data_IF_289281831761
#
_entry.id   IF_289281831761
#
_cell.length_a   1.000
_cell.length_b   1.000
_cell.length_c   1.000
_cell.angle_alpha   90.00
_cell.angle_beta   90.00
_cell.angle_gamma   90.00
#
_symmetry.space_group_name_H-M   'P 1'
#
loop_
_entity.id
_entity.type
_entity.pdbx_description
1 polymer ?
#
# COMPACT_ATOMS: atom_id res chain seq x y z
N UNK A 1 7.08 39.42 -3.28
CA UNK A 1 7.65 38.13 -3.79
C UNK A 1 6.44 37.36 -4.79
N UNK A 2 6.99 37.42 -5.83
CA UNK A 2 5.85 37.04 -7.30
C UNK A 2 5.87 35.64 -7.59
N UNK A 3 4.85 34.96 -7.44
CA UNK A 3 4.55 34.05 -7.54
C UNK A 3 4.15 33.81 -8.72
N UNK A 4 4.91 33.35 -10.16
CA UNK A 4 4.35 33.07 -11.50
C UNK A 4 4.00 32.58 -11.65
N UNK A 5 2.63 32.55 -12.67
CA UNK A 5 1.58 31.58 -13.38
C UNK A 5 2.44 29.60 -13.75
N UNK A 6 3.19 30.46 -14.55
CA UNK A 6 4.74 29.23 -14.72
C UNK A 6 4.72 28.56 -13.78
N UNK A 7 4.88 28.49 -12.54
CA UNK A 7 5.22 28.03 -11.83
C UNK A 7 4.21 26.50 -11.15
N UNK A 8 2.94 27.78 -10.98
CA UNK A 8 2.12 26.28 -10.93
C UNK A 8 1.44 25.46 -12.13
N UNK A 9 1.79 26.14 -13.40
CA UNK A 9 1.85 24.68 -14.41
C UNK A 9 2.90 23.65 -14.43
N UNK A 10 4.05 23.84 -14.27
CA UNK A 10 5.09 22.96 -13.63
C UNK A 10 4.76 21.89 -12.81
N UNK A 11 4.26 22.90 -11.89
CA UNK A 11 3.60 21.90 -10.50
C UNK A 11 2.32 21.09 -10.85
N UNK A 12 1.27 21.45 -11.71
CA UNK A 12 0.79 20.31 -12.31
C UNK A 12 0.88 19.15 -12.84
N UNK A 13 1.72 19.28 -13.75
CA UNK A 13 2.73 18.00 -14.22
C UNK A 13 3.52 17.37 -13.50
N UNK A 14 4.44 17.91 -12.73
CA UNK A 14 4.93 17.22 -11.89
C UNK A 14 4.19 16.40 -10.85
N UNK A 15 2.88 17.10 -10.49
CA UNK A 15 2.21 16.14 -9.75
C UNK A 15 1.48 14.94 -10.68
N UNK A 16 0.99 15.45 -11.82
CA UNK A 16 0.36 14.03 -12.81
C UNK A 16 1.61 12.92 -12.88
N UNK A 17 2.76 13.06 -12.88
CA UNK A 17 3.74 12.07 -13.46
C UNK A 17 4.55 11.62 -12.26
N UNK A 18 3.88 12.04 -10.82
CA UNK A 18 4.18 11.51 -8.96
C UNK A 18 3.19 10.45 -8.90
N UNK A 19 1.54 10.94 -9.76
CA UNK A 19 0.65 9.98 -9.45
C UNK A 19 0.42 8.40 -10.76
N UNK A 20 0.92 9.08 -11.64
CA UNK A 20 1.50 8.11 -13.04
C UNK A 20 2.54 6.74 -11.98
N UNK A 21 3.55 7.28 -11.46
CA UNK A 21 4.71 6.63 -11.01
C UNK A 21 4.10 5.71 -10.09
N UNK A 22 3.21 6.23 -8.92
CA UNK A 22 2.73 5.93 -8.17
C UNK A 22 1.72 5.02 -8.35
N UNK A 23 1.22 4.61 -9.29
CA UNK A 23 0.05 3.98 -9.50
C UNK A 23 0.92 2.52 -10.38
N UNK A 24 1.63 2.51 -11.01
CA UNK A 24 2.66 1.63 -11.26
C UNK A 24 3.55 0.96 -10.61
N UNK A 25 3.90 1.75 -9.23
CA UNK A 25 4.44 1.00 -8.04
C UNK A 25 3.58 0.23 -7.59
N UNK A 26 2.21 0.91 -7.07
CA UNK A 26 1.55 0.10 -6.11
C UNK A 26 0.72 -0.96 -6.54
N UNK A 27 0.35 -0.76 -8.30
CA UNK A 27 0.10 -2.45 -8.61
C UNK A 27 1.47 -3.33 -8.85
N UNK A 28 2.23 -2.90 -9.17
CA UNK A 28 3.68 -3.71 -9.20
C UNK A 28 3.53 -4.50 -7.65
N UNK A 29 3.07 -3.32 -6.51
CA UNK A 29 3.28 -4.60 -5.01
C UNK A 29 1.97 -5.22 -4.83
N UNK A 30 0.97 -4.51 -5.76
CA UNK A 30 -0.54 -5.61 -5.63
C UNK A 30 -0.32 -7.15 -5.94
N UNK A 31 0.48 -7.13 -7.76
CA UNK A 31 0.63 -8.13 -7.80
C UNK A 31 1.79 -8.96 -7.55
N UNK A 32 2.83 -8.77 -6.68
CA UNK A 32 3.88 -9.26 -5.90
C UNK A 32 2.62 -9.70 -4.87
N UNK A 33 2.14 -9.24 -3.62
CA UNK A 33 1.20 -9.49 -2.75
C UNK A 33 0.33 -10.26 -2.75
N UNK A 34 -0.78 -10.19 -4.32
CA UNK A 34 -1.81 -11.62 -4.59
C UNK A 34 -0.19 -12.85 -5.02
N UNK A 35 0.82 -13.01 -5.97
CA UNK A 35 1.65 -13.86 -5.70
C UNK A 35 2.20 -14.64 -4.42
N UNK A 36 2.04 -13.91 -3.76
CA UNK A 36 2.55 -14.28 -2.37
C UNK A 36 1.35 -14.83 -1.99
N UNK A 37 0.55 -14.84 -1.56
CA UNK A 37 -0.62 -15.31 -0.76
C UNK A 37 -1.14 -16.31 -1.35
N UNK A 38 -0.98 -16.45 -3.16
CA UNK A 38 -1.06 -18.13 -3.66
C UNK A 38 -0.48 -18.89 -3.06
N UNK A 39 1.14 -18.45 -3.01
CA UNK A 39 2.05 -19.18 -2.62
C UNK A 39 2.03 -20.36 -0.53
N UNK A 40 1.30 -19.16 -0.03
CA UNK A 40 0.95 -19.72 1.35
C UNK A 40 -0.38 -20.46 1.53
N UNK A 41 -0.28 -21.46 0.92
CA UNK A 41 -0.31 -23.36 1.22
C UNK A 41 1.29 -23.70 1.71
N UNK A 42 1.08 -24.06 3.35
CA UNK A 42 1.57 -24.80 3.97
C UNK A 42 2.97 -24.30 4.65
N UNK A 43 3.33 -24.64 5.78
CA UNK A 43 4.29 -23.50 6.32
C UNK A 43 5.20 -22.52 7.45
N UNK A 44 5.80 -22.36 8.50
CA UNK A 44 6.24 -21.53 9.30
C UNK A 44 7.28 -20.91 8.73
N UNK A 45 7.68 -20.39 7.42
CA UNK A 45 8.91 -18.81 7.71
C UNK A 45 8.86 -17.96 8.71
N UNK A 46 9.29 -18.06 9.09
CA UNK A 46 10.30 -16.55 10.19
C UNK A 46 11.02 -15.59 9.63
N UNK A 47 9.68 -14.19 8.94
CA UNK A 47 10.74 -13.71 8.64
C UNK A 47 11.65 -12.84 9.55
N UNK A 48 12.85 -14.05 9.04
CA UNK A 48 13.83 -13.06 9.76
C UNK A 48 14.47 -11.76 8.69
N UNK A 49 14.06 -10.89 9.53
CA UNK A 49 14.41 -9.41 8.65
C UNK A 49 16.16 -9.46 8.10
N UNK A 50 16.88 -10.13 7.13
CA UNK A 50 18.18 -9.99 6.11
C UNK A 50 17.59 -8.81 5.31
N UNK A 51 18.36 -7.92 6.33
CA UNK A 51 18.55 -6.60 5.85
C UNK A 51 20.18 -7.10 5.21
N UNK A 52 20.11 -7.19 4.26
CA UNK A 52 21.62 -7.64 3.63
C UNK A 52 21.89 -7.95 1.93
N UNK A 53 22.65 -7.16 1.73
CA UNK A 53 22.50 -7.57 0.06
C UNK A 53 23.58 -8.43 -0.57
N UNK A 54 23.52 -10.01 -0.54
CA UNK A 54 24.08 -10.66 -1.43
C UNK A 54 23.63 -11.15 -2.80
N UNK A 55 24.46 -11.41 -3.69
CA UNK A 55 24.23 -11.76 -5.12
C UNK A 55 23.91 -13.27 -4.63
N UNK A 56 22.84 -13.92 -4.67
CA UNK A 56 22.34 -15.58 -5.17
C UNK A 56 22.49 -15.34 -6.93
N UNK A 57 23.13 -16.02 -7.43
CA UNK A 57 23.32 -16.67 -8.65
C UNK A 57 23.09 -18.15 -8.73
N UNK A 58 21.84 -18.39 -9.47
CA UNK A 58 21.62 -19.88 -9.65
C UNK A 58 21.39 -19.99 -11.02
N UNK A 59 22.48 -20.80 -11.35
CA UNK A 59 22.10 -21.46 -12.81
C UNK A 59 20.96 -22.65 -12.43
N UNK A 60 19.54 -23.12 -12.95
CA UNK A 60 19.54 -24.12 -13.22
C UNK A 60 17.41 -23.90 -13.07
N UNK A 61 16.90 -24.49 -13.93
CA UNK A 61 16.05 -23.88 -14.64
C UNK A 61 15.32 -25.08 -13.88
N UNK A 62 14.74 -24.61 -12.51
CA UNK A 62 13.53 -25.41 -11.63
C UNK A 62 12.82 -24.28 -11.39
N UNK A 63 11.31 -24.14 -11.50
CA UNK A 63 10.96 -23.36 -11.55
C UNK A 63 10.67 -22.44 -10.33
N UNK A 64 11.24 -21.31 -9.97
CA UNK A 64 11.61 -20.20 -8.97
C UNK A 64 10.15 -19.41 -8.87
N UNK A 65 9.68 -19.49 -7.58
CA UNK A 65 8.65 -18.48 -6.89
C UNK A 65 9.72 -16.85 -7.37
N UNK A 66 8.96 -16.23 -8.57
CA UNK A 66 10.42 -15.12 -9.01
C UNK A 66 10.25 -13.73 -8.02
N UNK A 67 11.92 -14.04 -7.79
CA UNK A 67 12.50 -12.75 -6.94
C UNK A 67 12.51 -11.84 -7.90
N UNK A 68 12.16 -11.90 -8.94
CA UNK A 68 11.97 -11.54 -10.42
C UNK A 68 11.20 -9.95 -10.17
N UNK A 69 9.80 -10.22 -10.00
CA UNK A 69 8.71 -9.02 -9.62
C UNK A 69 9.39 -8.17 -8.56
N UNK A 70 10.03 -8.27 -7.24
CA UNK A 70 10.56 -7.90 -6.44
C UNK A 70 11.60 -6.77 -7.54
N UNK A 71 12.62 -7.12 -8.09
CA UNK A 71 13.79 -6.07 -8.82
C UNK A 71 13.05 -4.88 -9.97
N UNK A 72 11.42 -5.19 -10.26
CA UNK A 72 10.91 -3.60 -11.02
C UNK A 72 10.27 -3.56 -10.40
N UNK A 73 9.79 -3.95 -9.32
CA UNK A 73 8.77 -3.06 -8.00
C UNK A 73 10.21 -1.87 -7.61
N UNK A 74 11.31 -2.74 -7.54
CA UNK A 74 12.47 -1.88 -6.57
C UNK A 74 12.56 -0.70 -7.42
N UNK A 75 13.07 -0.68 -9.27
CA UNK A 75 12.71 0.15 -10.18
C UNK A 75 12.15 1.12 -9.82
N UNK A 76 10.79 0.81 -9.79
CA UNK A 76 9.57 1.78 -9.90
C UNK A 76 9.20 2.73 -8.90
N UNK A 77 9.98 2.07 -7.55
CA UNK A 77 10.18 2.53 -6.06
C UNK A 77 11.15 3.76 -6.11
N UNK A 78 12.33 3.82 -7.03
CA UNK A 78 13.08 4.65 -6.89
C UNK A 78 12.76 5.95 -7.86
N UNK A 79 12.09 5.36 -8.92
CA UNK A 79 11.66 6.51 -9.84
C UNK A 79 10.64 7.19 -9.01
N UNK A 80 9.48 6.47 -8.32
CA UNK A 80 8.49 7.04 -7.73
C UNK A 80 9.03 8.23 -6.43
N UNK A 81 9.75 7.32 -5.35
CA UNK A 81 10.03 8.39 -4.57
C UNK A 81 11.27 9.11 -5.03
N UNK A 82 11.81 9.63 -6.28
CA UNK A 82 12.12 10.60 -6.84
C UNK A 82 11.60 11.83 -7.63
N UNK A 83 10.43 11.58 -8.32
CA UNK A 83 9.43 12.48 -8.73
C UNK A 83 8.64 12.86 -7.56
N UNK A 84 8.39 12.01 -6.63
CA UNK A 84 6.73 12.72 -5.92
C UNK A 84 7.61 13.63 -4.34
N UNK A 85 6.75 14.50 -4.23
CA UNK A 85 7.26 14.84 -2.78
C UNK A 85 7.17 13.99 -1.25
N UNK A 86 8.03 13.59 -0.44
CA UNK A 86 8.20 13.07 1.00
C UNK A 86 7.12 12.96 1.32
N UNK A 87 6.02 13.77 1.73
CA UNK A 87 5.41 14.51 2.39
C UNK A 87 4.07 13.20 1.87
N UNK A 88 4.05 13.60 0.63
CA UNK A 88 2.78 12.89 -0.37
C UNK A 88 3.20 11.53 -0.18
N UNK A 89 4.22 10.75 -0.48
CA UNK A 89 4.85 9.61 -0.08
C UNK A 89 4.14 8.82 0.77
N UNK A 90 4.92 9.64 2.09
CA UNK A 90 4.23 9.26 3.73
C UNK A 90 2.85 8.96 3.77
N UNK A 91 2.02 10.20 2.71
CA UNK A 91 0.37 10.31 3.08
C UNK A 91 -0.06 8.78 2.37
N UNK A 92 0.69 8.89 1.25
CA UNK A 92 0.20 7.89 -0.04
C UNK A 92 0.65 6.18 0.66
N UNK A 93 1.19 5.96 1.30
CA UNK A 93 1.55 4.51 2.16
C UNK A 93 1.03 4.51 3.82
N UNK A 94 0.56 5.24 4.12
CA UNK A 94 -0.23 5.47 5.19
C UNK A 94 -1.90 5.48 4.50
N UNK A 95 -2.48 5.66 4.07
CA UNK A 95 -3.62 5.65 3.04
C UNK A 95 -3.99 4.20 2.61
N UNK A 96 -2.96 3.40 1.64
CA UNK A 96 -2.75 2.28 1.97
C UNK A 96 -2.95 1.81 2.56
N UNK A 97 -2.11 1.49 3.60
CA UNK A 97 -2.67 0.68 4.89
C UNK A 97 -3.53 1.22 5.39
N UNK A 98 -4.36 2.24 5.64
CA UNK A 98 -5.53 2.36 6.50
C UNK A 98 -6.59 1.74 5.46
N UNK A 99 -6.59 1.54 4.07
CA UNK A 99 -7.21 1.08 2.94
C UNK A 99 -7.87 -0.34 3.36
N UNK A 100 -6.67 -0.83 3.18
CA UNK A 100 -6.18 -2.24 3.72
C UNK A 100 -7.08 -2.69 5.19
N UNK A 101 -6.71 -2.29 6.04
CA UNK A 101 -7.34 -2.49 7.36
C UNK A 101 -8.71 -1.73 7.33
N UNK A 102 -9.33 -0.96 6.78
CA UNK A 102 -10.43 -0.78 6.71
C UNK A 102 -11.36 -2.05 5.67
N UNK A 103 -10.64 -2.74 4.46
CA UNK A 103 -11.38 -3.19 3.93
C UNK A 103 -11.15 -5.03 4.54
N UNK A 104 -10.29 -5.16 5.58
CA UNK A 104 -10.02 -6.24 6.35
C UNK A 104 -10.83 -6.23 7.36
N UNK A 105 -11.21 -5.41 7.89
CA UNK A 105 -12.41 -4.98 9.26
C UNK A 105 -13.78 -5.10 8.65
N UNK A 106 -14.41 -4.63 7.39
CA UNK A 106 -15.11 -4.98 6.44
C UNK A 106 -16.08 -6.23 6.10
N UNK A 107 -14.54 -6.79 5.71
CA UNK A 107 -14.65 -8.66 5.86
C UNK A 107 -15.05 -9.15 7.30
N UNK A 108 -14.31 -8.86 8.04
CA UNK A 108 -14.42 -9.41 9.17
C UNK A 108 -15.69 -9.15 10.05
N UNK A 109 -16.04 -7.80 10.17
CA UNK A 109 -17.64 -7.57 10.11
C UNK A 109 -18.58 -8.16 9.44
N UNK A 110 -18.74 -8.39 7.87
CA UNK A 110 -19.29 -9.26 7.74
C UNK A 110 -19.81 -10.89 8.15
N UNK A 111 -18.33 -11.71 8.29
CA UNK A 111 -18.22 -13.23 8.90
C UNK A 111 -18.38 -12.71 10.25
N UNK A 112 -18.14 -12.08 11.18
CA UNK A 112 -19.10 -12.19 12.40
C UNK A 112 -20.33 -11.93 12.70
N UNK A 113 -20.70 -10.76 11.93
CA UNK A 113 -22.40 -10.77 11.58
C UNK A 113 -23.54 -11.69 11.77
N UNK A 114 -23.08 -13.19 11.28
CA UNK A 114 -23.63 -13.86 11.30
C UNK A 114 -23.70 -15.10 13.19
N UNK A 115 -23.28 -14.60 14.10
CA UNK A 115 -23.60 -15.47 15.19
C UNK A 115 -23.32 -14.63 16.46
N UNK A 116 -23.47 -13.24 16.09
CA UNK A 116 -23.92 -11.98 17.61
C UNK A 116 -24.78 -11.49 16.97
N UNK A 117 -26.00 -11.61 17.21
CA UNK A 117 -27.17 -10.82 17.39
C UNK A 117 -27.35 -10.53 18.79
N UNK A 118 -26.00 -9.27 19.01
CA UNK A 118 -26.58 -8.83 20.28
C UNK A 118 -26.38 -7.22 20.19
N UNK A 119 -27.91 -6.56 20.56
CA UNK A 119 -28.13 -5.42 20.14
C UNK A 119 -27.36 -4.28 19.87
N UNK A 120 -27.56 -3.71 18.79
CA UNK A 120 -27.30 -2.22 18.86
C UNK A 120 -27.90 -1.27 19.79
N UNK A 121 -27.81 -1.16 21.06
CA UNK A 121 -28.06 -0.36 22.40
C UNK A 121 -27.88 1.38 21.47
N UNK A 122 -28.85 1.98 21.21
CA UNK A 122 -29.02 3.35 20.95
C UNK A 122 -28.47 3.84 22.17
N UNK A 123 -27.46 4.49 22.00
CA UNK A 123 -27.10 5.89 23.30
C UNK A 123 -27.73 6.88 22.75
N UNK A 124 -28.65 7.07 22.58
CA UNK A 124 -28.91 8.84 22.35
C UNK A 124 -28.85 9.57 23.85
N UNK A 125 -28.21 10.76 23.58
CA UNK A 125 -27.60 11.82 24.85
C UNK A 125 -26.64 12.59 24.71
N UNK A 126 -26.99 13.46 23.96
CA UNK A 126 -27.43 14.89 23.89
C UNK A 126 -26.52 15.60 24.19
N UNK A 127 -26.32 16.69 22.73
CA UNK A 127 -26.01 18.05 22.90
C UNK A 127 -26.93 19.06 22.27
N UNK A 128 -27.02 19.91 23.55
CA UNK A 128 -27.57 21.71 22.81
C UNK A 128 -27.45 22.50 24.54
N UNK A 129 -26.32 23.10 24.35
CA UNK A 129 -26.16 24.44 25.04
C UNK A 129 -27.02 25.29 24.39
N UNK A 130 -27.70 25.99 25.36
CA UNK A 130 -28.17 27.38 24.76
C UNK A 130 -29.28 27.97 26.04
N UNK A 131 -28.77 28.79 26.78
CA UNK A 131 -29.95 29.80 27.50
C UNK A 131 -28.83 31.15 28.12
#
# INVERSE_FOLDING_TARGET
>A
MSFTLSDTQTQREKRENCWRLRDAYFTCLDFVEASIANNRGDDNSSITNNRGSENVKNSNGNKKINIIDSRECTQKKKEYEEACPSSWIIYFHKRRELEKRQRIRAIVAKELGDEIGVGAAKSAGSQNVNN
#
